data_IF_110587268420
#
_entry.id   IF_110587268420
#
_cell.length_a   1.000
_cell.length_b   1.000
_cell.length_c   1.000
_cell.angle_alpha   90.00
_cell.angle_beta   90.00
_cell.angle_gamma   90.00
#
_symmetry.space_group_name_H-M   'P 1'
#
loop_
_entity.id
_entity.type
_entity.pdbx_description
1 polymer ?
#
# COMPACT_ATOMS: atom_id res chain seq x y z
N UNK A 1 7.01 15.11 4.32
CA UNK A 1 6.64 15.61 2.24
C UNK A 1 5.04 15.57 2.34
N UNK A 2 4.18 16.42 1.88
CA UNK A 2 2.72 16.65 1.25
C UNK A 2 2.96 15.18 0.33
N UNK A 3 1.75 14.35 0.49
CA UNK A 3 1.24 12.90 -0.06
C UNK A 3 0.62 14.19 -1.39
N UNK A 4 1.12 13.33 -3.07
CA UNK A 4 0.52 13.31 -4.14
C UNK A 4 -0.65 14.12 -4.28
N UNK A 5 -1.64 14.53 -4.47
CA UNK A 5 -2.81 14.52 -4.62
C UNK A 5 -3.36 13.54 -5.69
N UNK A 6 -2.71 12.86 -6.39
CA UNK A 6 -3.45 11.64 -6.78
C UNK A 6 -3.41 10.11 -5.84
N UNK A 7 -2.85 10.46 -4.75
CA UNK A 7 -2.56 9.42 -3.58
C UNK A 7 -3.65 9.67 -2.90
N UNK A 8 -4.45 10.79 -2.95
CA UNK A 8 -5.53 11.53 -1.47
C UNK A 8 -6.38 10.61 -1.54
N UNK A 9 -6.92 10.06 -2.42
CA UNK A 9 -8.47 9.42 -2.43
C UNK A 9 -7.32 7.90 -1.40
N UNK A 10 -8.76 7.07 -1.23
CA UNK A 10 -8.42 6.08 0.13
C UNK A 10 -8.52 5.34 -1.10
N UNK A 11 -9.72 5.08 -2.37
CA UNK A 11 -9.95 3.76 -2.78
C UNK A 11 -9.12 3.43 -3.70
N UNK A 12 -7.40 4.51 -4.42
CA UNK A 12 -6.74 4.20 -4.93
C UNK A 12 -5.22 3.83 -4.31
N UNK A 13 -5.21 4.12 -3.00
CA UNK A 13 -4.59 3.17 -2.57
C UNK A 13 -4.68 2.25 -2.03
N UNK A 14 -5.68 1.66 -1.61
CA UNK A 14 -6.53 0.44 -1.40
C UNK A 14 -6.67 -0.45 -2.53
N UNK A 15 -6.53 -0.22 -3.99
CA UNK A 15 -6.62 -0.72 -4.90
C UNK A 15 -4.88 -0.72 -5.26
N UNK A 16 -4.04 0.07 -4.96
CA UNK A 16 -2.88 -0.54 -5.21
C UNK A 16 -2.18 -1.33 -4.01
N UNK A 17 -2.48 -1.87 -2.94
CA UNK A 17 -2.17 -2.25 -1.80
C UNK A 17 -3.18 -3.68 -2.56
N UNK A 18 -4.14 -4.04 -2.79
CA UNK A 18 -4.80 -4.97 -3.50
C UNK A 18 -3.86 -5.95 -4.41
N UNK A 19 -3.65 -4.81 -5.49
CA UNK A 19 -2.93 -5.69 -6.69
C UNK A 19 -1.55 -5.73 -6.08
N UNK A 20 -0.76 -5.37 -5.40
CA UNK A 20 0.47 -5.59 -4.91
C UNK A 20 0.43 -7.10 -3.91
N UNK A 21 -0.63 -7.22 -3.02
CA UNK A 21 -0.83 -8.23 -2.24
C UNK A 21 -1.28 -9.57 -3.02
N UNK A 22 -2.18 -9.34 -4.48
CA UNK A 22 -2.60 -10.45 -4.83
C UNK A 22 -1.64 -10.80 -5.67
N UNK A 23 -0.47 -10.40 -6.52
CA UNK A 23 0.41 -10.32 -7.36
C UNK A 23 1.45 -10.90 -6.11
N UNK A 24 1.93 -10.45 -4.90
CA UNK A 24 2.19 -11.41 -4.28
C UNK A 24 2.26 -13.33 -3.53
N UNK A 25 0.71 -13.19 -3.37
CA UNK A 25 0.18 -14.31 -3.51
C UNK A 25 -0.05 -14.93 -4.59
N UNK A 26 0.00 -14.68 -5.99
CA UNK A 26 -0.08 -15.39 -6.99
C UNK A 26 1.60 -15.83 -7.03
N UNK A 27 2.49 -14.95 -7.21
CA UNK A 27 3.86 -15.12 -7.21
C UNK A 27 4.57 -16.69 -5.93
N UNK A 28 3.62 -16.33 -4.50
CA UNK A 28 3.85 -17.00 -3.32
C UNK A 28 3.27 -19.12 -3.88
N UNK A 29 2.32 -18.35 -4.79
CA UNK A 29 1.69 -19.74 -5.20
C UNK A 29 2.82 -20.43 -6.52
N UNK A 30 2.97 -20.00 -7.29
CA UNK A 30 4.16 -20.74 -7.85
C UNK A 30 5.48 -20.64 -7.80
N UNK A 31 6.40 -19.72 -7.40
CA UNK A 31 7.29 -19.71 -6.65
C UNK A 31 8.21 -18.79 -5.42
N UNK A 32 7.62 -19.05 -4.10
CA UNK A 32 7.91 -18.39 -3.23
C UNK A 32 9.26 -18.16 -3.29
N UNK A 33 10.29 -19.08 -3.69
CA UNK A 33 11.88 -18.25 -3.58
C UNK A 33 12.62 -17.17 -4.80
N UNK A 34 11.54 -17.16 -5.32
CA UNK A 34 11.64 -16.02 -6.47
C UNK A 34 11.98 -14.75 -6.02
N UNK A 35 13.19 -14.23 -6.41
CA UNK A 35 13.41 -12.70 -6.46
C UNK A 35 12.32 -11.93 -6.54
N UNK A 36 11.13 -11.83 -7.39
CA UNK A 36 10.39 -11.87 -7.76
C UNK A 36 9.44 -11.31 -6.66
N UNK A 37 9.27 -12.75 -5.98
CA UNK A 37 8.58 -12.88 -4.34
C UNK A 37 9.11 -12.08 -3.56
N UNK A 38 9.82 -11.87 -3.31
CA UNK A 38 10.38 -10.71 -2.07
C UNK A 38 10.62 -9.83 -2.67
N UNK A 39 10.85 -9.53 -3.91
CA UNK A 39 10.73 -7.79 -4.42
C UNK A 39 9.13 -7.26 -3.96
N UNK A 40 8.25 -8.02 -4.29
CA UNK A 40 6.43 -7.88 -4.14
C UNK A 40 6.12 -7.72 -2.87
N UNK A 41 6.63 -9.01 -1.94
CA UNK A 41 6.36 -8.56 -0.67
C UNK A 41 7.01 -7.76 -0.23
N UNK A 42 8.43 -7.26 -0.39
CA UNK A 42 8.97 -5.74 0.48
C UNK A 42 7.96 -4.38 -0.07
N UNK A 43 7.73 -4.53 -1.28
CA UNK A 43 6.23 -3.67 -2.08
C UNK A 43 5.29 -3.52 -1.31
N UNK A 44 4.79 -4.79 -1.18
CA UNK A 44 3.37 -4.60 -0.08
C UNK A 44 3.37 -4.55 1.17
N UNK A 45 4.56 -5.16 2.15
CA UNK A 45 4.84 -4.44 3.40
C UNK A 45 5.25 -3.37 3.20
N UNK A 46 5.62 -2.62 2.79
CA UNK A 46 6.07 -0.96 2.90
C UNK A 46 4.86 -0.40 2.33
N UNK A 47 3.81 -0.66 1.18
CA UNK A 47 2.33 -0.45 1.11
C UNK A 47 1.48 -0.37 2.25
N UNK A 48 1.47 -1.54 2.66
CA UNK A 48 0.89 -1.68 3.77
C UNK A 48 0.81 -0.23 5.21
N UNK A 49 2.88 -0.42 5.25
CA UNK A 49 2.88 0.33 6.87
C UNK A 49 2.61 2.25 6.20
N UNK A 50 2.68 2.19 4.77
CA UNK A 50 2.35 3.74 4.27
C UNK A 50 0.96 4.11 4.46
N UNK A 51 0.17 3.11 4.38
CA UNK A 51 -1.57 2.94 4.42
C UNK A 51 -2.03 3.08 5.97
N UNK A 52 -1.36 2.23 6.47
CA UNK A 52 -2.02 2.30 8.12
C UNK A 52 -1.54 2.44 9.15
N UNK A 53 0.19 2.50 9.07
CA UNK A 53 0.88 2.98 10.04
C UNK A 53 1.61 4.52 10.05
N UNK A 54 2.03 5.01 8.65
CA UNK A 54 2.91 6.08 8.53
C UNK A 54 1.97 7.50 9.57
N UNK A 55 0.35 7.64 9.83
CA UNK A 55 -0.09 8.19 9.83
C UNK A 55 -0.11 10.15 8.67
N UNK A 56 0.76 9.43 7.25
CA UNK A 56 0.39 10.52 6.66
C UNK A 56 -0.84 10.54 5.76
N UNK A 57 -1.80 10.26 6.41
CA UNK A 57 -3.28 10.20 5.70
C UNK A 57 -4.25 10.43 6.66
N UNK A 58 -3.93 10.85 7.71
CA UNK A 58 -4.85 11.01 8.98
C UNK A 58 -5.99 12.08 8.27
N UNK A 59 -7.39 11.74 8.33
CA UNK A 59 -8.46 12.72 8.27
C UNK A 59 -8.01 14.14 8.66
N UNK A 60 -8.10 15.19 8.08
CA UNK A 60 -8.40 16.48 8.69
C UNK A 60 -9.56 16.67 9.42
N UNK A 61 -8.81 16.74 10.91
CA UNK A 61 -10.29 17.48 11.85
C UNK A 61 -10.84 18.60 10.76
N UNK A 62 -12.32 17.93 11.30
CA UNK A 62 -13.42 18.47 10.82
C UNK A 62 -13.31 19.89 11.81
N UNK A 63 -12.77 21.15 10.78
CA UNK A 63 -12.97 22.76 11.44
C UNK A 63 -14.03 22.60 11.96
N UNK A 64 -13.73 22.91 13.64
CA UNK A 64 -14.99 23.38 14.50
C UNK A 64 -15.49 24.48 13.71
N UNK A 65 -16.38 24.74 13.08
CA UNK A 65 -17.42 26.08 12.93
C UNK A 65 -18.11 26.78 14.30
#
# INVERSE_FOLDING_TARGET
MRPHPWFQPLYRRVLVMLFCAGWTAWEGYYDAGSMWFLLMLGVTAWAAWDFFLSGNYAPKPASSE
#
